data_IF_536604778857
#
_entry.id   IF_536604778857
#
_cell.length_a   1.000
_cell.length_b   1.000
_cell.length_c   1.000
_cell.angle_alpha   90.00
_cell.angle_beta   90.00
_cell.angle_gamma   90.00
#
_symmetry.space_group_name_H-M   'P 1'
#
loop_
_entity.id
_entity.type
_entity.pdbx_description
1 polymer ?
#
# COMPACT_ATOMS: atom_id res chain seq x y z
N UNK A 1 17.84 9.54 -15.74
CA UNK A 1 16.50 10.49 -15.85
C UNK A 1 16.17 10.14 -16.98
N UNK A 2 14.51 9.32 -16.80
CA UNK A 2 13.71 8.54 -17.04
C UNK A 2 12.70 10.16 -18.39
N UNK A 3 13.25 9.63 -19.05
CA UNK A 3 12.35 10.93 -20.28
C UNK A 3 10.79 11.02 -20.27
N UNK A 4 10.06 11.97 -20.19
CA UNK A 4 8.71 11.54 -20.07
C UNK A 4 8.05 11.12 -21.45
N UNK A 5 7.24 9.85 -21.30
CA UNK A 5 6.54 9.20 -22.67
C UNK A 5 5.53 9.94 -23.14
N UNK A 6 4.71 10.76 -22.46
CA UNK A 6 3.46 11.58 -22.54
C UNK A 6 3.33 12.99 -22.19
N UNK A 7 2.78 13.73 -22.97
CA UNK A 7 3.07 15.10 -22.62
C UNK A 7 1.84 15.19 -22.44
N UNK A 8 1.16 16.01 -20.83
CA UNK A 8 -0.21 16.22 -20.72
C UNK A 8 -0.81 17.22 -21.71
N UNK A 9 -1.84 17.12 -21.85
CA UNK A 9 -3.03 17.49 -22.68
C UNK A 9 -3.14 18.72 -21.90
N UNK A 10 -2.78 20.18 -21.85
CA UNK A 10 -3.33 21.20 -20.85
C UNK A 10 -5.07 21.93 -21.84
N UNK A 11 -5.06 21.40 -22.92
CA UNK A 11 -5.82 22.52 -23.50
C UNK A 11 -7.10 21.91 -23.29
N UNK A 12 -7.55 20.52 -23.58
CA UNK A 12 -8.66 18.78 -22.53
C UNK A 12 -9.02 20.00 -21.06
N UNK A 13 -8.16 19.45 -20.09
CA UNK A 13 -8.29 20.32 -19.18
C UNK A 13 -8.83 21.93 -18.88
N UNK A 14 -8.53 22.51 -19.48
CA UNK A 14 -9.27 24.05 -19.52
C UNK A 14 -10.20 24.20 -20.33
N UNK A 15 -10.55 23.00 -21.46
CA UNK A 15 -11.89 23.00 -21.89
C UNK A 15 -13.14 22.79 -21.34
N UNK A 16 -12.79 21.93 -20.39
CA UNK A 16 -13.84 20.91 -19.75
C UNK A 16 -13.83 21.38 -17.92
N UNK A 17 -13.12 22.41 -17.81
CA UNK A 17 -12.87 23.13 -16.13
C UNK A 17 -13.75 22.92 -15.56
N UNK A 18 -15.02 23.35 -16.15
CA UNK A 18 -16.32 24.10 -15.01
C UNK A 18 -17.14 22.26 -14.77
N UNK A 19 -16.82 21.22 -15.60
CA UNK A 19 -17.26 20.19 -15.50
C UNK A 19 -16.44 19.14 -14.27
N UNK A 20 -15.26 19.64 -14.18
CA UNK A 20 -13.78 18.85 -13.38
C UNK A 20 -14.56 19.58 -11.87
N UNK A 21 -14.60 21.06 -11.95
CA UNK A 21 -14.76 21.91 -10.51
C UNK A 21 -16.11 21.60 -10.08
N UNK A 22 -17.06 21.06 -10.61
CA UNK A 22 -18.50 20.88 -10.38
C UNK A 22 -18.32 19.71 -9.72
N UNK A 23 -17.73 18.50 -10.34
CA UNK A 23 -17.07 17.33 -9.99
C UNK A 23 -16.66 17.58 -8.53
N UNK A 24 -15.53 17.95 -7.92
CA UNK A 24 -15.21 18.79 -6.85
C UNK A 24 -15.71 18.92 -5.69
N UNK A 25 -16.95 20.42 -6.27
CA UNK A 25 -17.36 20.84 -5.60
C UNK A 25 -18.52 19.98 -5.07
N UNK A 26 -19.11 19.10 -5.64
CA UNK A 26 -20.30 17.74 -5.19
C UNK A 26 -19.72 16.85 -4.33
N UNK A 27 -18.70 16.48 -4.43
CA UNK A 27 -17.15 15.73 -3.61
C UNK A 27 -17.39 16.06 -2.21
N UNK A 28 -17.05 17.93 -2.42
CA UNK A 28 -16.74 18.46 -1.08
C UNK A 28 -17.84 18.86 -0.31
N UNK A 29 -19.09 19.27 -1.02
CA UNK A 29 -20.32 19.27 -0.24
C UNK A 29 -20.99 18.10 0.29
N UNK A 30 -20.28 17.04 -0.12
CA UNK A 30 -21.34 15.65 0.09
C UNK A 30 -22.46 15.20 -0.29
N UNK A 31 -22.75 15.97 -1.62
CA UNK A 31 -23.94 16.26 -2.38
C UNK A 31 -24.38 14.33 -2.71
N UNK A 32 -23.48 13.70 -3.01
CA UNK A 32 -23.83 12.18 -3.89
C UNK A 32 -22.53 11.36 -2.81
N UNK A 33 -23.01 10.12 -2.36
CA UNK A 33 -21.97 9.18 -1.45
C UNK A 33 -21.41 9.05 -2.60
N UNK A 34 -19.94 8.66 -2.31
CA UNK A 34 -18.68 8.25 -2.92
C UNK A 34 -19.28 6.97 -3.70
N UNK A 35 -19.57 5.98 -3.01
CA UNK A 35 -20.42 4.90 -4.18
C UNK A 35 -20.48 5.33 -5.77
N UNK A 36 -21.46 6.28 -5.61
CA UNK A 36 -22.35 6.92 -6.81
C UNK A 36 -21.52 7.19 -7.73
N UNK A 37 -20.51 8.26 -7.01
CA UNK A 37 -19.60 9.03 -7.91
C UNK A 37 -18.68 7.81 -8.49
N UNK A 38 -18.04 7.00 -7.62
CA UNK A 38 -17.78 6.10 -8.33
C UNK A 38 -18.31 5.56 -9.51
N UNK A 39 -19.50 4.63 -9.13
CA UNK A 39 -20.39 4.17 -10.19
C UNK A 39 -20.35 4.37 -11.08
N UNK A 40 -20.47 6.71 -11.64
CA UNK A 40 -20.40 7.34 -12.41
C UNK A 40 -19.27 6.96 -13.68
N UNK A 41 -18.27 7.20 -12.85
CA UNK A 41 -16.75 7.24 -13.01
C UNK A 41 -16.62 6.04 -13.90
N UNK A 42 -16.99 4.88 -13.37
CA UNK A 42 -16.16 3.50 -13.87
C UNK A 42 -17.14 3.40 -15.20
N UNK A 43 -18.97 3.60 -15.02
CA UNK A 43 -19.19 3.65 -16.21
C UNK A 43 -18.88 5.08 -17.78
N UNK A 44 -18.33 5.74 -17.33
CA UNK A 44 -18.36 6.43 -17.82
C UNK A 44 -16.97 5.81 -19.15
N UNK A 45 -16.95 6.09 -20.17
CA UNK A 45 -16.08 5.26 -21.42
C UNK A 45 -14.83 6.22 -21.61
N UNK A 46 -13.71 5.26 -21.45
CA UNK A 46 -12.44 6.54 -21.65
C UNK A 46 -12.75 7.22 -22.79
N UNK A 47 -13.51 7.34 -23.89
CA UNK A 47 -13.92 7.96 -24.76
C UNK A 47 -14.73 9.52 -24.14
N UNK A 48 -15.31 9.32 -23.32
CA UNK A 48 -15.87 10.61 -23.06
C UNK A 48 -15.10 11.96 -22.25
N UNK A 49 -15.91 13.16 -22.53
CA UNK A 49 -14.82 14.34 -22.47
C UNK A 49 -14.96 14.61 -20.34
N UNK A 50 -15.66 13.64 -19.74
CA UNK A 50 -15.62 14.05 -18.25
C UNK A 50 -14.08 12.76 -17.93
N UNK A 51 -14.39 12.17 -18.44
CA UNK A 51 -13.33 11.03 -17.90
C UNK A 51 -11.89 11.30 -18.76
N UNK A 52 -11.53 11.62 -20.31
CA UNK A 52 -10.45 12.40 -20.15
C UNK A 52 -10.11 13.56 -19.92
N UNK A 53 -10.79 14.59 -19.19
CA UNK A 53 -10.58 15.81 -18.63
C UNK A 53 -9.56 14.94 -17.26
N UNK A 54 -10.69 14.49 -16.50
CA UNK A 54 -9.72 13.75 -15.52
C UNK A 54 -8.37 13.20 -15.80
N UNK A 55 -8.49 12.48 -16.46
CA UNK A 55 -7.05 11.76 -16.45
C UNK A 55 -5.95 12.42 -16.97
N UNK A 56 -6.39 13.63 -17.93
CA UNK A 56 -5.34 14.72 -18.30
C UNK A 56 -5.03 15.75 -16.57
N UNK A 57 -6.06 15.88 -16.02
CA UNK A 57 -6.09 16.76 -14.57
C UNK A 57 -4.82 15.99 -13.70
N UNK A 58 -5.61 14.45 -13.33
CA UNK A 58 -4.19 13.19 -13.10
C UNK A 58 -3.01 13.29 -13.23
N UNK A 59 -2.45 12.78 -14.55
CA UNK A 59 -1.43 13.49 -15.45
C UNK A 59 -0.64 14.51 -14.93
N UNK A 60 -1.72 15.76 -14.56
CA UNK A 60 -0.83 17.06 -14.12
C UNK A 60 0.05 16.96 -12.38
N UNK A 61 -0.80 16.08 -11.21
CA UNK A 61 -0.96 16.24 -10.56
C UNK A 61 0.33 15.00 -10.38
N UNK A 62 0.22 13.70 -10.98
CA UNK A 62 1.34 12.83 -10.85
C UNK A 62 2.52 13.09 -11.07
N UNK A 63 2.81 14.22 -12.32
CA UNK A 63 3.97 15.12 -12.63
C UNK A 63 4.81 15.75 -11.84
N UNK A 64 3.25 16.12 -10.70
CA UNK A 64 3.85 17.52 -9.78
C UNK A 64 4.72 16.38 -8.29
N UNK A 65 3.72 15.34 -8.58
CA UNK A 65 4.39 14.19 -7.57
C UNK A 65 5.75 13.57 -7.37
N UNK A 66 6.19 13.64 -9.02
CA UNK A 66 7.40 12.66 -9.38
C UNK A 66 8.50 13.52 -9.23
N UNK A 67 8.08 14.59 -9.84
CA UNK A 67 8.88 15.66 -9.69
C UNK A 67 9.51 16.15 -7.98
N UNK A 68 8.19 16.17 -7.04
CA UNK A 68 8.67 16.69 -5.98
C UNK A 68 9.56 15.26 -5.32
N UNK A 69 9.05 14.12 -5.48
CA UNK A 69 9.54 12.94 -4.78
C UNK A 69 10.86 13.05 -5.43
N UNK A 70 11.76 13.97 -6.08
CA UNK A 70 12.71 13.69 -6.53
C UNK A 70 13.67 15.06 -6.31
N UNK A 71 12.99 16.11 -5.95
CA UNK A 71 13.52 17.30 -5.49
C UNK A 71 14.13 16.93 -4.13
N UNK A 72 12.55 16.54 -3.34
CA UNK A 72 12.34 16.42 -1.80
C UNK A 72 12.95 14.71 -1.13
N UNK A 73 14.28 15.31 -0.47
CA UNK A 73 14.30 14.10 0.06
C UNK A 73 13.80 13.74 1.27
N UNK A 74 13.10 14.48 2.14
CA UNK A 74 12.33 13.96 2.97
C UNK A 74 11.06 13.43 2.56
N UNK A 75 10.48 13.96 1.43
CA UNK A 75 9.18 13.30 1.38
C UNK A 75 10.07 11.88 0.85
N UNK A 76 10.57 11.54 -0.31
CA UNK A 76 10.92 10.52 -0.98
C UNK A 76 11.64 9.56 0.36
N UNK A 77 12.18 9.19 1.98
CA UNK A 77 12.32 9.14 2.65
C UNK A 77 11.33 8.35 2.96
N UNK A 78 10.14 9.57 3.00
CA UNK A 78 8.85 9.15 3.82
C UNK A 78 8.12 8.10 2.95
N UNK A 79 8.24 8.18 1.78
CA UNK A 79 7.76 7.20 1.02
C UNK A 79 8.33 5.99 0.65
N UNK A 80 10.15 5.90 1.22
CA UNK A 80 10.56 4.57 0.89
C UNK A 80 10.31 3.98 2.31
N UNK A 81 10.39 4.37 3.72
CA UNK A 81 9.67 4.13 4.67
C UNK A 81 8.53 3.12 4.50
N UNK A 82 7.25 3.60 3.82
CA UNK A 82 6.22 3.25 3.97
C UNK A 82 6.22 2.35 2.74
N UNK A 83 6.66 2.27 2.09
CA UNK A 83 6.95 1.00 0.84
C UNK A 83 8.14 -0.40 1.45
N UNK A 84 8.79 0.26 2.49
CA UNK A 84 9.34 -0.96 2.96
C UNK A 84 8.57 -2.00 3.57
N UNK A 85 8.09 -1.27 4.81
CA UNK A 85 6.48 -1.91 5.55
C UNK A 85 5.86 -2.36 4.89
N UNK A 86 5.45 -1.99 3.53
CA UNK A 86 4.56 -2.86 2.47
C UNK A 86 5.21 -4.12 1.85
N UNK A 87 6.39 -4.27 1.62
CA UNK A 87 7.12 -5.10 1.05
C UNK A 87 7.53 -5.98 2.05
N UNK A 88 8.03 -5.76 3.04
CA UNK A 88 8.13 -6.48 4.23
C UNK A 88 6.38 -7.55 4.70
N UNK A 89 5.26 -6.42 4.87
CA UNK A 89 4.38 -7.35 5.03
C UNK A 89 4.19 -8.36 3.71
N UNK A 90 4.42 -8.14 2.71
CA UNK A 90 4.06 -8.94 1.05
C UNK A 90 5.24 -10.26 1.74
N UNK A 91 6.76 -9.80 1.95
CA UNK A 91 7.66 -10.94 1.78
C UNK A 91 6.97 -11.98 3.42
N UNK A 92 6.66 -11.58 4.19
CA UNK A 92 5.76 -11.61 5.16
C UNK A 92 4.67 -12.67 5.20
N UNK A 93 3.90 -12.69 4.06
CA UNK A 93 2.59 -12.98 3.33
C UNK A 93 3.00 -14.41 2.60
N UNK A 94 4.12 -13.92 1.80
CA UNK A 94 4.88 -15.12 0.98
C UNK A 94 5.21 -16.42 2.01
N UNK A 95 5.91 -15.57 2.66
CA UNK A 95 6.73 -16.91 4.30
C UNK A 95 5.85 -17.72 4.45
N UNK A 96 4.87 -16.96 4.69
CA UNK A 96 3.70 -17.61 5.44
C UNK A 96 2.71 -18.54 4.79
N UNK A 97 2.67 -18.46 3.39
CA UNK A 97 1.43 -18.94 2.74
C UNK A 97 2.15 -20.32 2.34
N UNK A 98 1.09 -21.34 3.10
CA UNK A 98 1.57 -22.47 2.75
C UNK A 98 0.63 -22.85 1.39
N UNK A 99 1.92 -23.33 0.61
CA UNK A 99 1.71 -23.15 -0.68
C UNK A 99 1.70 -22.06 -1.64
N UNK A 100 2.52 -22.55 -2.87
CA UNK A 100 3.00 -21.23 -4.13
C UNK A 100 1.97 -20.49 -4.04
N UNK A 101 1.92 -19.43 -3.63
CA UNK A 101 1.56 -18.15 -3.46
C UNK A 101 0.73 -17.73 -4.79
N UNK A 102 1.95 -18.32 -5.98
CA UNK A 102 1.67 -17.85 -7.66
C UNK A 102 0.72 -18.65 -8.38
N UNK A 103 0.04 -19.84 -7.14
CA UNK A 103 -0.68 -20.49 -8.24
C UNK A 103 -2.25 -20.54 -7.55
N UNK A 104 -3.50 -20.22 -8.28
CA UNK A 104 -4.26 -20.53 -7.87
C UNK A 104 -4.56 -21.76 -7.74
N UNK A 105 -4.52 -22.83 -6.42
CA UNK A 105 -4.60 -23.87 -6.76
C UNK A 105 -6.00 -24.33 -6.57
N UNK A 106 -7.47 -23.82 -6.24
CA UNK A 106 -8.72 -23.56 -6.59
C UNK A 106 -8.83 -22.90 -6.93
N UNK A 107 -10.16 -23.64 -8.03
CA UNK A 107 -10.84 -24.13 -9.37
C UNK A 107 -12.09 -23.31 -8.62
N UNK A 108 -12.47 -23.02 -7.80
CA UNK A 108 -13.98 -22.44 -7.40
C UNK A 108 -13.53 -21.14 -6.88
N UNK A 109 -13.92 -19.69 -7.16
CA UNK A 109 -13.81 -18.98 -6.24
C UNK A 109 -14.18 -18.56 -4.42
N UNK A 110 -14.96 -19.58 -4.28
CA UNK A 110 -15.08 -19.59 -2.60
C UNK A 110 -14.28 -20.06 -1.88
N UNK A 111 -13.87 -20.89 -2.73
CA UNK A 111 -12.37 -22.23 -2.36
C UNK A 111 -11.46 -21.28 -2.18
N UNK A 112 -11.07 -20.20 -3.25
CA UNK A 112 -10.18 -19.37 -2.98
C UNK A 112 -10.56 -18.20 -1.48
N UNK A 113 -11.74 -17.87 -1.72
CA UNK A 113 -11.45 -17.35 -0.62
C UNK A 113 -11.33 -17.59 0.60
N UNK A 114 -11.79 -18.94 0.81
CA UNK A 114 -11.65 -19.52 2.01
C UNK A 114 -10.13 -20.06 2.32
N UNK A 115 -9.47 -20.05 1.07
CA UNK A 115 -8.02 -20.19 1.13
C UNK A 115 -7.33 -18.56 1.68
N UNK A 116 -7.64 -17.79 1.27
CA UNK A 116 -7.32 -16.19 1.12
C UNK A 116 -7.78 -15.98 2.75
N UNK A 117 -8.57 -16.30 3.50
CA UNK A 117 -9.03 -15.77 4.55
C UNK A 117 -8.28 -16.96 5.75
N UNK A 118 -8.52 -18.24 5.78
CA UNK A 118 -7.22 -18.95 6.42
C UNK A 118 -5.70 -18.15 6.48
N UNK A 119 -5.08 -17.96 5.16
CA UNK A 119 -4.02 -17.40 5.36
C UNK A 119 -3.75 -16.17 6.34
N UNK A 120 -4.83 -15.42 6.04
CA UNK A 120 -5.13 -13.42 6.39
C UNK A 120 -4.78 -14.30 8.11
N UNK A 121 -5.78 -15.17 8.57
CA UNK A 121 -5.84 -15.76 9.98
C UNK A 121 -4.35 -15.97 10.57
N UNK A 122 -3.61 -17.17 9.70
CA UNK A 122 -2.54 -17.61 9.73
C UNK A 122 -1.48 -16.58 10.25
N UNK A 123 -1.37 -15.55 9.23
CA UNK A 123 -1.00 -14.49 9.26
C UNK A 123 -0.90 -13.45 10.68
N UNK A 124 -2.03 -13.36 10.79
CA UNK A 124 -2.56 -12.54 11.88
C UNK A 124 -2.34 -12.92 13.18
N UNK A 125 -2.56 -14.18 13.58
CA UNK A 125 -2.26 -15.60 14.62
C UNK A 125 -0.71 -15.08 14.66
N UNK A 126 0.14 -15.09 13.33
CA UNK A 126 1.96 -15.16 14.05
C UNK A 126 1.78 -13.80 14.51
N UNK A 127 1.52 -12.56 13.51
CA UNK A 127 1.77 -10.95 13.86
C UNK A 127 1.67 -10.79 15.43
N UNK A 128 0.17 -11.08 16.15
CA UNK A 128 -0.21 -10.81 17.53
C UNK A 128 0.78 -11.81 18.00
N UNK A 129 1.04 -12.83 17.99
CA UNK A 129 1.95 -13.33 18.68
C UNK A 129 3.51 -12.74 18.94
N UNK A 130 3.88 -12.15 18.05
CA UNK A 130 5.07 -11.64 17.43
C UNK A 130 5.20 -10.20 18.58
N UNK A 131 4.14 -9.59 18.60
CA UNK A 131 3.80 -8.54 19.67
C UNK A 131 3.26 -9.01 20.63
N UNK A 132 3.05 -9.86 21.32
CA UNK A 132 2.77 -10.26 22.57
C UNK A 132 4.42 -10.80 23.09
N UNK A 133 5.44 -11.26 22.51
CA UNK A 133 6.08 -11.54 22.75
C UNK A 133 7.12 -10.71 23.26
N UNK A 134 7.32 -9.33 22.18
CA UNK A 134 8.20 -8.22 22.35
C UNK A 134 7.50 -7.57 23.42
N UNK A 135 6.32 -7.49 23.48
CA UNK A 135 5.82 -6.96 24.92
C UNK A 135 5.78 -7.23 26.00
N UNK A 136 6.16 -8.57 26.36
CA UNK A 136 6.61 -9.21 27.26
C UNK A 136 8.49 -8.98 27.61
N UNK A 137 9.22 -8.69 26.36
CA UNK A 137 10.43 -8.85 26.70
C UNK A 137 10.87 -6.90 26.84
N UNK A 138 9.79 -6.21 26.97
CA UNK A 138 9.77 -4.84 27.12
C UNK A 138 9.54 -4.70 28.66
N UNK A 139 8.34 -5.65 29.25
CA UNK A 139 7.98 -5.40 30.51
C UNK A 139 9.02 -6.17 31.43
N UNK A 140 9.58 -7.16 31.18
CA UNK A 140 10.87 -7.77 31.74
C UNK A 140 12.27 -8.10 31.27
N UNK A 141 12.87 -6.94 31.08
CA UNK A 141 13.65 -6.67 29.92
C UNK A 141 15.33 -7.93 31.21
N UNK A 142 16.24 -8.64 30.48
CA UNK A 142 17.16 -9.64 31.20
C UNK A 142 18.15 -8.54 31.82
N UNK A 143 18.49 -7.36 31.36
CA UNK A 143 19.59 -6.56 31.35
C UNK A 143 19.31 -5.11 32.13
N UNK A 144 19.48 -4.33 32.77
CA UNK A 144 20.04 -2.91 32.55
C UNK A 144 20.35 -2.25 31.35
N UNK A 145 21.14 -2.65 30.94
CA UNK A 145 21.56 -2.27 29.56
C UNK A 145 20.36 -2.92 28.35
N UNK A 146 19.45 -3.47 28.39
CA UNK A 146 18.59 -4.17 27.39
C UNK A 146 17.52 -3.29 28.01
N UNK A 147 17.40 -2.83 29.24
CA UNK A 147 15.97 -1.62 29.78
C UNK A 147 16.17 -0.34 29.36
N UNK A 148 17.33 -0.02 28.50
CA UNK A 148 17.93 0.92 27.91
C UNK A 148 17.69 0.80 26.00
N UNK A 149 18.37 -0.25 25.98
CA UNK A 149 18.53 -0.40 24.16
C UNK A 149 17.38 -1.51 23.50
N UNK A 150 16.53 -2.04 24.05
CA UNK A 150 15.26 -2.61 23.77
C UNK A 150 14.29 -1.64 22.96
N UNK A 151 13.47 -0.43 23.62
CA UNK A 151 13.10 0.39 22.85
C UNK A 151 13.11 0.85 21.72
N UNK A 152 14.50 1.32 21.44
CA UNK A 152 15.26 1.73 19.99
C UNK A 152 14.69 0.72 19.13
N UNK A 153 15.70 -0.79 19.78
CA UNK A 153 15.21 -1.42 18.77
C UNK A 153 14.66 -2.31 18.41
N UNK A 154 13.09 -2.29 19.31
CA UNK A 154 11.97 -2.48 18.57
C UNK A 154 11.12 -1.67 17.65
N UNK A 155 11.36 -0.88 17.74
CA UNK A 155 11.18 0.39 17.36
C UNK A 155 11.35 0.54 15.53
N UNK A 156 12.91 0.35 15.38
CA UNK A 156 13.53 -0.51 14.41
C UNK A 156 13.55 -1.85 14.14
N UNK A 157 12.59 -2.50 14.68
CA UNK A 157 12.15 -3.87 14.29
C UNK A 157 10.65 -3.75 13.97
N UNK A 158 10.50 -4.38 12.76
CA UNK A 158 9.07 -4.52 12.43
C UNK A 158 8.51 -5.64 12.56
N UNK A 159 7.23 -6.26 13.17
CA UNK A 159 6.91 -6.71 13.73
C UNK A 159 6.71 -8.55 12.90
N UNK A 160 6.74 -7.51 11.48
CA UNK A 160 6.48 -8.81 10.09
C UNK A 160 7.84 -9.37 9.73
N UNK A 161 8.58 -8.93 10.36
CA UNK A 161 10.14 -9.25 9.84
C UNK A 161 10.54 -10.40 10.09
N UNK A 162 10.56 -11.28 8.94
CA UNK A 162 11.07 -12.63 9.02
C UNK A 162 12.11 -13.06 8.16
N UNK A 163 12.80 -13.19 9.08
CA UNK A 163 14.32 -13.79 8.28
C UNK A 163 13.77 -15.78 7.79
N UNK A 164 14.20 -16.48 6.63
CA UNK A 164 14.40 -17.65 7.43
C UNK A 164 15.66 -17.93 7.31
N UNK A 165 15.17 -18.80 8.70
CA UNK A 165 16.57 -19.30 9.29
C UNK A 165 17.28 -20.12 8.50
N UNK A 166 18.26 -19.90 7.27
CA UNK A 166 19.10 -21.20 6.87
C UNK A 166 20.15 -21.67 7.69
N UNK A 167 19.58 -21.92 9.14
CA UNK A 167 20.07 -22.84 9.57
C UNK A 167 19.20 -24.29 9.67
N UNK A 168 19.33 -24.91 8.84
CA UNK A 168 18.81 -26.46 8.68
C UNK A 168 19.17 -27.46 7.98
N UNK A 169 20.33 -26.83 7.22
CA UNK A 169 20.56 -27.82 6.11
C UNK A 169 22.01 -27.91 6.01
N UNK A 170 22.77 -28.24 6.91
CA UNK A 170 23.96 -28.66 7.17
C UNK A 170 24.26 -29.48 8.17
N UNK A 171 24.02 -30.96 8.58
CA UNK A 171 24.17 -32.06 9.28
C UNK A 171 24.17 -32.93 8.81
#
# INVERSE_FOLDING_TARGET
>A
MTRPDKAVNEALVRQDRDDLLRLVATIKLKENTASDIFRRLNSCSRQHAPCQTLNAFGQIVNSRFILRQSDDIELRQAIERQLSKVELANRFTHAVAMGNPREFRQAEKEEQEIAETCNRLIRNSIICWNCLHLSRQLEKPPDADARESLPSTIAAYAPMDWAPRQHARRA
#
